data_IF_586060129285
#
_entry.id   IF_586060129285
#
_cell.length_a   1.000
_cell.length_b   1.000
_cell.length_c   1.000
_cell.angle_alpha   90.00
_cell.angle_beta   90.00
_cell.angle_gamma   90.00
#
_symmetry.space_group_name_H-M   'P 1'
#
loop_
_entity.id
_entity.type
_entity.pdbx_description
1 polymer ?
#
# COMPACT_ATOMS: atom_id res chain seq x y z
N UNK A 1 -30.31 -17.85 44.51
CA UNK A 1 -29.99 -16.53 44.02
C UNK A 1 -30.49 -15.53 44.45
N UNK A 2 -31.70 -14.89 44.87
CA UNK A 2 -32.43 -14.14 44.78
C UNK A 2 -32.54 -12.84 46.30
N UNK A 3 -31.92 -13.49 47.39
CA UNK A 3 -32.04 -12.46 48.41
C UNK A 3 -30.55 -11.15 48.38
N UNK A 4 -29.91 -11.28 47.73
CA UNK A 4 -28.62 -10.84 47.78
C UNK A 4 -29.05 -9.25 47.44
N UNK A 5 -29.68 -8.88 45.93
CA UNK A 5 -29.66 -8.20 45.15
C UNK A 5 -31.25 -6.96 45.94
N UNK A 6 -31.39 -7.27 46.74
CA UNK A 6 -32.28 -6.22 47.37
C UNK A 6 -31.81 -5.38 48.56
N UNK A 7 -30.56 -5.27 49.08
CA UNK A 7 -30.02 -5.02 49.84
C UNK A 7 -29.02 -3.77 49.85
N UNK A 8 -28.28 -3.93 47.97
CA UNK A 8 -27.65 -3.20 47.68
C UNK A 8 -28.42 -1.86 46.91
N UNK A 9 -29.52 -2.05 46.47
CA UNK A 9 -30.40 -0.96 46.03
C UNK A 9 -30.71 0.10 46.69
N UNK A 10 -31.14 -0.54 47.71
CA UNK A 10 -31.84 0.72 48.87
C UNK A 10 -30.49 1.75 49.57
N UNK A 11 -29.01 1.50 49.37
CA UNK A 11 -28.27 2.40 49.46
C UNK A 11 -28.27 3.46 49.06
N UNK A 12 -28.05 3.41 47.25
CA UNK A 12 -27.69 3.88 46.45
C UNK A 12 -28.77 5.25 46.06
N UNK A 13 -29.60 5.45 46.63
CA UNK A 13 -31.21 6.35 46.33
C UNK A 13 -30.88 7.56 47.36
N UNK A 14 -30.11 7.90 48.46
CA UNK A 14 -30.35 8.52 49.79
C UNK A 14 -29.38 10.20 49.12
N UNK A 15 -28.08 9.73 48.25
CA UNK A 15 -27.19 10.81 48.38
C UNK A 15 -27.11 11.37 47.09
N UNK A 16 -27.99 12.80 46.40
CA UNK A 16 -27.41 13.73 45.95
C UNK A 16 -28.88 14.72 45.19
N UNK A 17 -29.47 15.07 45.75
CA UNK A 17 -30.04 16.22 45.54
C UNK A 17 -29.35 17.49 46.15
N UNK A 18 -28.63 18.08 44.59
CA UNK A 18 -28.67 19.63 44.82
C UNK A 18 -28.31 20.12 42.96
N UNK A 19 -29.52 21.20 42.63
CA UNK A 19 -28.87 22.32 41.35
C UNK A 19 -27.76 22.80 41.66
N UNK A 20 -26.82 23.31 40.30
CA UNK A 20 -26.24 24.78 40.64
C UNK A 20 -26.03 24.73 39.01
N UNK A 21 -25.84 26.23 39.01
CA UNK A 21 -25.76 26.91 37.68
C UNK A 21 -24.59 26.84 36.42
N UNK A 22 -24.71 26.86 35.45
CA UNK A 22 -23.91 26.85 34.28
C UNK A 22 -23.16 28.46 34.36
N UNK A 23 -21.61 28.27 33.89
CA UNK A 23 -21.28 29.39 33.36
C UNK A 23 -19.80 28.94 33.19
N UNK A 24 -18.44 29.96 31.99
CA UNK A 24 -17.86 29.31 31.66
C UNK A 24 -16.65 29.40 32.26
N UNK A 25 -15.34 29.21 31.49
CA UNK A 25 -14.13 29.11 31.55
C UNK A 25 -12.75 27.94 31.31
N UNK A 26 -12.35 27.67 30.61
CA UNK A 26 -10.45 27.79 30.17
C UNK A 26 -9.75 26.50 30.87
N UNK A 27 -9.71 25.66 29.95
CA UNK A 27 -8.43 24.37 29.85
C UNK A 27 -7.50 24.76 30.81
N UNK A 28 -7.34 23.47 31.58
CA UNK A 28 -5.68 22.89 31.90
C UNK A 28 -5.20 21.82 32.30
N UNK A 29 -4.51 21.17 31.54
CA UNK A 29 -4.05 19.47 31.26
C UNK A 29 -3.74 18.44 32.33
N UNK A 30 -3.53 17.82 33.01
CA UNK A 30 -3.05 16.49 33.70
C UNK A 30 -3.92 16.30 35.17
N UNK A 31 -4.57 15.35 35.59
CA UNK A 31 -4.09 14.22 36.82
C UNK A 31 -4.30 12.61 36.53
N UNK A 32 -3.28 12.13 36.85
CA UNK A 32 -3.78 10.51 36.99
C UNK A 32 -4.13 10.51 38.55
N UNK A 33 -5.23 9.59 38.56
CA UNK A 33 -5.42 9.52 39.95
C UNK A 33 -5.83 8.27 40.61
N UNK A 34 -4.72 7.52 40.93
CA UNK A 34 -4.81 5.89 41.18
C UNK A 34 -5.72 5.93 42.31
N UNK A 35 -7.08 5.47 42.42
CA UNK A 35 -7.93 5.15 43.77
C UNK A 35 -7.73 4.06 44.31
N UNK A 36 -7.60 4.19 45.44
CA UNK A 36 -7.46 2.90 46.67
C UNK A 36 -7.89 1.61 46.28
N UNK A 37 -8.67 1.54 45.56
CA UNK A 37 -9.41 0.39 45.02
C UNK A 37 -8.62 -0.42 43.64
N UNK A 38 -7.81 0.16 43.34
CA UNK A 38 -6.69 -0.35 42.13
C UNK A 38 -7.36 -0.37 40.73
N UNK A 39 -8.68 0.07 40.67
CA UNK A 39 -9.04 0.84 39.49
C UNK A 39 -8.35 1.53 38.37
N UNK A 40 -7.80 1.59 37.65
CA UNK A 40 -7.69 2.72 36.19
C UNK A 40 -9.24 3.05 35.53
N UNK A 41 -9.43 4.18 36.11
CA UNK A 41 -10.34 4.66 34.80
C UNK A 41 -10.22 5.51 33.76
N UNK A 42 -10.74 5.65 32.38
CA UNK A 42 -10.30 6.29 31.79
C UNK A 42 -11.94 6.86 31.48
N UNK A 43 -11.70 8.04 30.94
CA UNK A 43 -13.04 8.82 31.00
C UNK A 43 -12.68 9.93 29.53
N UNK A 44 -13.74 9.36 28.54
CA UNK A 44 -13.86 9.84 27.04
C UNK A 44 -15.16 11.04 27.39
N UNK A 45 -15.07 12.10 27.37
CA UNK A 45 -15.85 12.96 27.11
C UNK A 45 -16.13 13.29 26.33
N UNK A 46 -16.72 12.86 24.90
CA UNK A 46 -17.44 13.25 23.89
C UNK A 46 -18.29 14.60 24.21
N UNK A 47 -18.12 15.56 24.17
CA UNK A 47 -19.43 16.78 23.85
C UNK A 47 -20.34 17.23 23.25
N UNK A 48 -20.85 15.69 22.16
CA UNK A 48 -21.92 16.11 21.18
C UNK A 48 -23.05 15.68 21.96
N UNK A 49 -24.32 15.97 22.13
CA UNK A 49 -25.50 15.96 22.52
C UNK A 49 -26.24 14.70 21.38
N UNK A 50 -26.30 13.29 21.81
CA UNK A 50 -26.92 12.30 21.14
C UNK A 50 -25.73 11.34 20.94
N UNK A 51 -24.50 11.16 21.03
CA UNK A 51 -23.69 9.97 21.24
C UNK A 51 -23.58 9.19 22.03
N UNK A 52 -23.74 7.86 22.16
CA UNK A 52 -23.51 6.66 23.28
C UNK A 52 -22.58 6.90 23.77
N UNK A 53 -21.93 7.29 25.95
CA UNK A 53 -20.92 6.93 26.01
C UNK A 53 -20.06 6.04 26.39
N UNK A 54 -19.44 5.16 26.17
CA UNK A 54 -18.83 3.89 26.22
C UNK A 54 -17.70 4.37 27.17
N UNK A 55 -17.96 3.61 28.46
CA UNK A 55 -17.10 3.34 29.75
C UNK A 55 -16.69 1.74 29.71
N UNK A 56 -15.36 2.27 29.53
CA UNK A 56 -13.84 0.93 29.33
C UNK A 56 -13.46 0.70 30.74
N UNK A 57 -13.81 -0.44 31.27
CA UNK A 57 -13.29 -0.56 32.93
C UNK A 57 -12.27 -2.31 32.67
N UNK A 58 -11.11 -2.63 33.36
CA UNK A 58 -10.28 -3.47 33.83
C UNK A 58 -10.52 -4.05 35.12
N UNK A 59 -11.01 -5.16 35.50
CA UNK A 59 -10.81 -5.97 36.49
C UNK A 59 -11.04 -7.26 36.50
N UNK A 60 -9.69 -7.86 37.22
CA UNK A 60 -9.46 -9.11 36.93
C UNK A 60 -9.29 -9.67 35.65
N UNK A 61 -8.55 -9.04 34.70
CA UNK A 61 -8.60 -9.46 33.24
C UNK A 61 -9.84 -10.10 32.36
N UNK A 62 -10.66 -9.32 32.92
CA UNK A 62 -12.16 -9.48 32.51
C UNK A 62 -12.46 -7.84 31.62
N UNK A 63 -12.44 -7.60 30.73
CA UNK A 63 -12.93 -6.54 30.15
C UNK A 63 -14.38 -6.03 30.02
N UNK A 64 -15.15 -4.99 30.92
CA UNK A 64 -16.27 -4.38 30.71
C UNK A 64 -16.55 -3.37 30.11
N UNK A 65 -17.84 -3.51 29.11
CA UNK A 65 -18.53 -2.13 28.25
C UNK A 65 -19.72 -2.15 28.84
N UNK A 66 -19.62 -1.05 28.64
CA UNK A 66 -21.16 -0.54 29.81
C UNK A 66 -21.67 0.92 28.74
N UNK A 67 -22.62 0.45 27.88
CA UNK A 67 -23.64 1.53 26.38
C UNK A 67 -24.60 1.68 27.53
N UNK A 68 -24.99 3.29 27.67
CA UNK A 68 -26.44 4.08 28.09
C UNK A 68 -27.19 4.08 26.67
N UNK A 69 -28.06 3.23 26.12
CA UNK A 69 -28.93 3.64 25.57
C UNK A 69 -30.99 3.85 26.22
N UNK A 70 -30.83 4.89 26.40
CA UNK A 70 -32.76 4.67 26.91
C UNK A 70 -33.17 3.72 27.78
N UNK A 71 -32.21 4.08 29.06
CA UNK A 71 -32.92 3.74 30.35
C UNK A 71 -33.18 2.13 30.96
N UNK A 72 -32.13 1.36 30.23
CA UNK A 72 -31.97 0.03 30.33
C UNK A 72 -30.81 -0.52 30.11
N UNK A 73 -29.60 -0.91 31.16
CA UNK A 73 -28.63 -0.97 31.51
C UNK A 73 -28.32 -3.00 30.74
N UNK A 74 -27.39 -3.21 30.41
CA UNK A 74 -27.13 -4.50 29.84
C UNK A 74 -25.56 -4.74 29.93
N UNK A 75 -25.76 -5.69 30.93
CA UNK A 75 -24.31 -5.79 31.34
C UNK A 75 -23.85 -7.50 30.36
N UNK A 76 -22.88 -7.44 29.60
CA UNK A 76 -22.24 -8.50 28.79
C UNK A 76 -20.73 -8.52 29.96
N UNK A 77 -21.33 -10.14 30.29
CA UNK A 77 -19.75 -11.10 30.97
C UNK A 77 -19.31 -11.61 29.96
N UNK A 78 -17.87 -11.39 29.29
CA UNK A 78 -17.10 -12.40 28.37
C UNK A 78 -16.51 -13.57 29.16
N UNK A 79 -17.05 -14.45 29.62
CA UNK A 79 -16.15 -14.98 30.16
C UNK A 79 -15.25 -16.01 28.87
N UNK A 80 -14.00 -16.37 29.23
CA UNK A 80 -12.62 -16.87 28.62
C UNK A 80 -13.41 -18.45 28.80
N UNK A 81 -13.96 -18.91 27.99
CA UNK A 81 -13.82 -20.66 27.64
C UNK A 81 -13.53 -20.87 26.11
N UNK A 82 -12.81 -21.83 26.73
CA UNK A 82 -11.48 -22.88 25.22
C UNK A 82 -12.50 -23.50 23.97
N UNK A 83 -13.15 -23.39 23.95
CA UNK A 83 -14.34 -23.98 22.82
C UNK A 83 -13.94 -23.30 21.43
N UNK A 84 -13.82 -24.15 20.57
CA UNK A 84 -13.78 -23.84 19.01
C UNK A 84 -15.38 -23.73 18.81
N UNK A 85 -16.48 -22.93 18.55
CA UNK A 85 -17.25 -23.31 17.98
C UNK A 85 -17.64 -21.72 17.41
N UNK A 86 -18.51 -20.99 16.55
CA UNK A 86 -18.38 -20.28 15.08
C UNK A 86 -18.71 -18.81 15.60
N UNK A 87 -18.82 -18.40 16.75
CA UNK A 87 -18.35 -16.59 17.08
C UNK A 87 -17.28 -16.09 15.94
N UNK A 88 -15.93 -16.54 15.59
CA UNK A 88 -14.97 -16.15 14.78
C UNK A 88 -15.38 -15.50 13.76
N UNK A 89 -16.46 -16.08 13.10
CA UNK A 89 -17.00 -15.89 11.23
C UNK A 89 -18.38 -14.57 11.47
N UNK A 90 -18.80 -14.86 13.19
CA UNK A 90 -19.74 -13.61 12.85
C UNK A 90 -19.07 -12.84 13.17
N UNK A 91 -17.94 -13.19 14.18
CA UNK A 91 -17.30 -11.84 14.65
C UNK A 91 -16.39 -11.00 13.42
N UNK A 92 -15.95 -11.60 13.02
CA UNK A 92 -14.95 -10.87 11.42
C UNK A 92 -16.16 -10.29 10.31
N UNK A 93 -17.80 -10.58 10.24
CA UNK A 93 -18.58 -9.87 9.65
C UNK A 93 -18.93 -8.93 9.77
N UNK A 94 -18.45 -8.24 11.43
CA UNK A 94 -19.51 -7.26 11.93
C UNK A 94 -17.89 -5.93 12.13
N UNK A 95 -17.06 -7.05 11.78
CA UNK A 95 -15.66 -5.37 11.61
C UNK A 95 -15.59 -4.87 10.46
N UNK A 96 -16.36 -4.92 9.43
CA UNK A 96 -15.41 -4.65 8.30
C UNK A 96 -16.73 -3.77 7.72
N UNK A 97 -17.44 -3.64 8.39
CA UNK A 97 -18.61 -2.25 8.10
C UNK A 97 -18.55 -0.90 8.10
N UNK A 98 -18.28 -0.13 7.33
CA UNK A 98 -18.10 1.27 7.65
C UNK A 98 -19.20 2.10 6.95
N UNK A 99 -19.47 3.36 8.02
CA UNK A 99 -20.27 4.05 7.46
C UNK A 99 -19.71 5.21 6.95
N UNK A 100 -20.12 5.46 5.88
CA UNK A 100 -19.71 6.80 4.70
C UNK A 100 -21.19 6.93 4.48
N UNK A 101 -21.19 8.62 5.12
CA UNK A 101 -22.22 9.32 4.75
C UNK A 101 -23.55 9.03 4.76
N UNK A 102 -23.70 8.77 5.68
CA UNK A 102 -24.67 7.27 6.19
C UNK A 102 -25.15 5.89 5.35
N UNK A 103 -24.14 5.76 4.32
CA UNK A 103 -24.46 4.40 4.11
C UNK A 103 -23.52 3.49 4.47
N UNK A 104 -23.74 2.24 4.88
CA UNK A 104 -22.93 1.34 4.78
C UNK A 104 -22.58 0.83 3.76
N UNK A 105 -20.97 0.41 4.06
CA UNK A 105 -20.06 -0.10 2.78
C UNK A 105 -19.40 -0.84 3.97
N UNK A 106 -19.20 -2.31 3.05
CA UNK A 106 -18.15 -3.29 3.60
C UNK A 106 -16.46 -3.09 3.42
N UNK A 107 -15.69 -2.80 3.67
CA UNK A 107 -14.39 -2.82 3.74
C UNK A 107 -13.83 -4.15 3.55
N UNK A 108 -13.25 -4.33 2.58
CA UNK A 108 -12.47 -6.04 2.48
C UNK A 108 -10.69 -5.38 2.01
N UNK A 109 -9.86 -6.41 3.11
CA UNK A 109 -8.21 -6.43 2.71
C UNK A 109 -7.90 -7.95 2.15
N UNK A 110 -8.64 -8.56 2.12
CA UNK A 110 -8.40 -10.20 1.42
C UNK A 110 -9.24 -10.21 0.21
N UNK A 111 -8.99 -9.42 -0.73
CA UNK A 111 -9.72 -9.69 -1.86
C UNK A 111 -9.06 -10.45 -2.37
N UNK A 112 -7.79 -10.51 -2.71
CA UNK A 112 -7.04 -11.89 -3.38
C UNK A 112 -7.21 -13.39 -2.93
N UNK A 113 -8.01 -13.70 -1.62
CA UNK A 113 -8.05 -14.87 -1.40
C UNK A 113 -9.72 -15.17 -1.12
N UNK A 114 -10.31 -14.20 -1.31
CA UNK A 114 -11.83 -14.53 -1.34
C UNK A 114 -12.12 -14.39 -3.18
N UNK A 115 -12.77 -15.46 -3.67
CA UNK A 115 -12.77 -15.86 -5.34
C UNK A 115 -14.20 -14.91 -5.27
N UNK A 116 -14.88 -14.64 -4.87
CA UNK A 116 -16.10 -13.50 -5.24
C UNK A 116 -15.80 -11.86 -5.23
N UNK A 117 -14.60 -11.52 -4.27
CA UNK A 117 -14.14 -10.10 -3.75
C UNK A 117 -13.22 -10.25 -4.95
N UNK A 118 -12.63 -11.13 -5.23
CA UNK A 118 -11.21 -10.63 -6.50
C UNK A 118 -12.11 -10.67 -7.67
N UNK A 119 -13.04 -10.96 -7.92
CA UNK A 119 -13.74 -11.27 -9.49
C UNK A 119 -14.20 -9.86 -9.32
N UNK A 120 -14.84 -9.40 -8.24
CA UNK A 120 -15.42 -8.05 -8.02
C UNK A 120 -14.40 -6.77 -8.27
N UNK A 121 -13.36 -7.09 -7.54
CA UNK A 121 -12.41 -6.26 -8.11
C UNK A 121 -12.05 -5.87 -9.10
N UNK A 122 -11.75 -6.94 -10.18
CA UNK A 122 -11.08 -7.56 -11.39
C UNK A 122 -11.71 -6.46 -12.09
N UNK A 123 -13.42 -7.00 -11.93
CA UNK A 123 -14.36 -5.98 -12.86
C UNK A 123 -14.55 -4.40 -12.15
N UNK A 124 -13.62 -3.78 -11.26
CA UNK A 124 -13.54 -2.82 -11.21
C UNK A 124 -12.50 -2.14 -11.97
N UNK A 125 -11.70 -3.08 -12.05
CA UNK A 125 -10.70 -2.38 -12.19
C UNK A 125 -10.80 -2.28 -14.02
N UNK A 126 -11.21 -3.26 -14.46
CA UNK A 126 -11.06 -3.27 -15.97
C UNK A 126 -12.03 -2.06 -16.13
N UNK A 127 -13.23 -1.99 -15.38
CA UNK A 127 -14.03 -0.94 -15.86
C UNK A 127 -13.79 0.45 -15.72
N UNK A 128 -12.62 0.78 -14.68
CA UNK A 128 -12.19 1.99 -14.68
C UNK A 128 -10.95 2.03 -15.26
N UNK A 129 -9.67 1.55 -15.67
CA UNK A 129 -8.33 1.81 -16.24
C UNK A 129 -8.44 0.35 -17.65
N UNK A 130 -9.29 -0.31 -17.88
CA UNK A 130 -8.93 -1.49 -18.86
C UNK A 130 -8.41 -2.24 -18.28
N UNK A 131 -8.16 -2.42 -17.23
CA UNK A 131 -6.90 -3.18 -16.62
C UNK A 131 -6.90 -4.82 -16.18
N UNK A 132 -6.29 -5.79 -16.59
CA UNK A 132 -6.65 -7.51 -16.15
C UNK A 132 -5.78 -8.02 -15.13
N UNK A 133 -6.17 -8.13 -14.68
CA UNK A 133 -4.96 -8.46 -13.57
C UNK A 133 -5.64 -10.43 -13.48
N UNK A 134 -6.14 -10.67 -14.50
CA UNK A 134 -5.99 -12.21 -14.05
C UNK A 134 -5.20 -12.98 -14.62
N UNK A 135 -4.49 -12.87 -15.55
CA UNK A 135 -3.06 -13.28 -15.87
C UNK A 135 -2.11 -13.19 -14.85
N UNK A 136 -1.23 -12.51 -14.11
CA UNK A 136 -0.96 -11.88 -12.95
C UNK A 136 -1.28 -12.93 -11.67
N UNK A 137 -2.78 -13.11 -11.74
CA UNK A 137 -3.12 -13.64 -10.35
C UNK A 137 -2.78 -15.20 -10.75
N UNK A 138 -3.30 -15.69 -12.27
CA UNK A 138 -3.39 -17.33 -12.02
C UNK A 138 -1.97 -17.34 -12.72
N UNK A 139 -0.83 -16.81 -13.08
CA UNK A 139 0.69 -17.17 -12.92
C UNK A 139 1.31 -16.87 -11.26
N UNK A 140 0.31 -16.87 -10.03
CA UNK A 140 1.07 -17.27 -8.75
C UNK A 140 1.72 -15.65 -8.71
N UNK A 141 1.80 -14.38 -9.59
CA UNK A 141 2.31 -13.49 -8.86
C UNK A 141 1.54 -12.43 -8.14
N UNK A 142 0.92 -12.79 -7.63
CA UNK A 142 -0.04 -11.61 -6.59
C UNK A 142 0.75 -12.07 -5.35
N UNK A 143 1.59 -11.91 -4.98
CA UNK A 143 1.97 -12.60 -3.48
C UNK A 143 1.73 -11.15 -2.06
N UNK A 144 2.05 -11.69 -1.05
CA UNK A 144 1.30 -10.91 0.00
C UNK A 144 2.05 -9.61 0.28
N UNK A 145 2.64 -8.83 -1.18
CA UNK A 145 3.27 -7.07 -0.94
C UNK A 145 2.36 -6.42 -1.60
N UNK A 146 1.01 -6.99 -2.22
CA UNK A 146 -0.03 -6.20 -2.95
C UNK A 146 -0.97 -6.36 -1.99
N UNK A 147 -1.49 -5.26 -1.23
CA UNK A 147 -2.56 -5.11 -0.74
C UNK A 147 -3.56 -4.12 -0.78
N UNK A 148 -4.41 -4.82 -1.60
CA UNK A 148 -6.39 -4.07 -1.76
C UNK A 148 -6.92 -3.82 -0.38
N UNK A 149 -7.46 -1.86 -0.32
CA UNK A 149 -8.53 -1.68 0.40
C UNK A 149 -9.42 -1.24 -0.21
N UNK A 150 -10.32 -2.42 -0.33
CA UNK A 150 -11.42 -2.08 -1.90
C UNK A 150 -12.68 -1.97 -0.55
N UNK A 151 -13.54 -0.77 -0.82
CA UNK A 151 -15.19 -0.95 -0.54
C UNK A 151 -15.91 -1.65 -1.01
N UNK A 152 -16.88 -2.27 -0.42
CA UNK A 152 -17.99 -3.26 -0.74
C UNK A 152 -19.31 -2.84 -0.66
N UNK A 153 -19.91 -2.62 -1.81
CA UNK A 153 -22.11 -2.49 -1.66
C UNK A 153 -22.53 -3.50 -1.87
N UNK A 154 -22.96 -4.51 -1.22
CA UNK A 154 -23.46 -5.69 -1.25
C UNK A 154 -22.55 -6.35 -2.19
N UNK A 155 -22.06 -6.89 -3.21
CA UNK A 155 -20.99 -8.08 -3.85
C UNK A 155 -20.37 -7.41 -4.94
N UNK A 156 -20.82 -5.90 -5.11
CA UNK A 156 -19.55 -5.35 -5.94
C UNK A 156 -18.91 -4.69 -5.13
N UNK A 157 -17.63 -4.28 -5.80
CA UNK A 157 -16.37 -3.29 -5.53
C UNK A 157 -16.70 -2.18 -6.10
N UNK A 158 -16.87 -1.01 -4.92
CA UNK A 158 -17.07 0.03 -5.40
C UNK A 158 -16.06 1.26 -5.28
N UNK A 159 -15.22 0.98 -4.80
CA UNK A 159 -14.13 1.92 -4.46
C UNK A 159 -12.63 1.25 -3.67
N UNK A 160 -11.50 1.45 -4.38
CA UNK A 160 -10.06 0.55 -3.91
C UNK A 160 -9.15 1.60 -4.07
N UNK A 161 -7.93 1.77 -2.83
CA UNK A 161 -7.13 1.88 -2.81
C UNK A 161 -5.45 0.89 -2.54
N UNK A 162 -4.70 0.60 -3.54
CA UNK A 162 -3.95 -0.48 -3.13
C UNK A 162 -2.64 0.40 -2.52
N UNK A 163 -2.27 -1.04 -1.84
CA UNK A 163 -0.68 -0.62 -0.94
C UNK A 163 0.37 -1.85 -1.50
N UNK A 164 1.48 -1.56 -2.25
CA UNK A 164 2.23 -2.32 -2.07
C UNK A 164 3.58 -2.23 -1.27
N UNK A 165 4.02 -2.93 -0.84
CA UNK A 165 5.49 -2.75 -0.01
C UNK A 165 6.90 -3.00 -1.06
N UNK A 166 7.33 -1.96 -0.76
CA UNK A 166 8.56 -1.88 -1.20
C UNK A 166 9.68 -1.10 -0.85
N UNK A 167 10.38 -2.21 -0.61
CA UNK A 167 11.97 -2.60 -0.21
C UNK A 167 13.24 -1.85 -0.95
N UNK A 168 13.83 -1.37 -0.71
CA UNK A 168 15.33 -0.46 -1.10
C UNK A 168 16.67 -0.43 -0.52
N UNK A 169 17.69 -0.21 -0.71
CA UNK A 169 18.95 -0.28 0.18
C UNK A 169 19.09 1.06 -0.79
N UNK A 170 19.97 2.14 -0.21
CA UNK A 170 20.07 3.43 -0.66
C UNK A 170 21.77 3.29 0.21
N UNK A 171 22.38 4.37 -0.44
CA UNK A 171 23.60 4.39 0.24
C UNK A 171 24.15 3.08 1.87
N UNK A 172 23.82 1.78 1.13
CA UNK A 172 23.93 0.86 2.08
C UNK A 172 23.22 0.73 3.58
N UNK A 173 21.84 1.56 3.58
CA UNK A 173 20.61 1.68 4.16
C UNK A 173 19.35 0.94 3.81
N UNK A 174 19.21 -0.11 4.55
CA UNK A 174 17.51 -0.58 3.99
C UNK A 174 16.85 0.33 4.14
N UNK A 175 15.53 1.03 3.29
CA UNK A 175 14.50 1.79 3.16
C UNK A 175 13.36 0.84 2.95
N UNK A 176 12.20 1.38 3.31
CA UNK A 176 10.88 0.70 3.32
C UNK A 176 9.81 1.91 2.72
N UNK A 177 9.62 1.76 1.44
CA UNK A 177 8.71 2.91 0.33
C UNK A 177 7.56 2.07 0.63
N UNK A 178 6.41 2.69 0.76
CA UNK A 178 5.02 2.31 0.26
C UNK A 178 4.51 2.86 -0.64
N UNK A 179 4.22 2.06 -1.90
CA UNK A 179 3.86 2.94 -3.08
C UNK A 179 2.01 2.81 -2.89
N UNK A 180 1.51 3.70 -3.27
CA UNK A 180 -0.11 4.12 -3.55
C UNK A 180 -0.64 3.58 -4.53
N UNK A 181 -1.11 2.73 -5.26
CA UNK A 181 -1.41 1.98 -6.51
C UNK A 181 -3.05 1.85 -7.29
N UNK A 182 -3.41 1.68 -8.24
CA UNK A 182 -4.50 1.10 -8.62
C UNK A 182 -6.17 2.01 -7.39
N UNK A 183 -5.86 2.85 -7.33
CA UNK A 183 -7.00 4.15 -6.94
C UNK A 183 -8.50 4.04 -7.64
N UNK A 184 -9.08 3.78 -7.57
CA UNK A 184 -10.25 3.57 -8.24
C UNK A 184 -11.44 3.75 -7.81
N UNK A 185 -12.47 4.62 -7.75
CA UNK A 185 -13.97 4.55 -7.54
C UNK A 185 -14.78 4.46 -8.82
N UNK A 186 -15.71 3.56 -8.83
CA UNK A 186 -17.13 3.65 -9.98
C UNK A 186 -17.68 4.66 -9.79
N UNK A 187 -17.67 5.34 -11.32
CA UNK A 187 -18.22 6.31 -11.22
C UNK A 187 -19.74 7.06 -10.89
N UNK A 188 -20.58 5.70 -10.41
CA UNK A 188 -21.99 6.41 -10.06
C UNK A 188 -21.77 6.56 -8.57
N UNK A 189 -20.34 6.00 -7.87
CA UNK A 189 -19.88 6.07 -6.15
C UNK A 189 -19.05 7.30 -6.25
N UNK A 190 -18.66 8.42 -7.23
CA UNK A 190 -17.64 9.04 -6.94
C UNK A 190 -18.63 10.20 -6.43
N UNK A 191 -17.47 11.38 -5.90
CA UNK A 191 -17.99 12.45 -4.72
C UNK A 191 -19.06 11.98 -3.80
N UNK A 192 -18.89 11.05 -3.09
CA UNK A 192 -19.18 10.22 -1.41
C UNK A 192 -18.91 10.05 -0.77
N UNK A 193 -16.92 10.17 -0.85
CA UNK A 193 -16.21 10.38 -0.17
C UNK A 193 -15.11 9.06 0.60
N UNK A 194 -15.88 8.03 -0.96
CA UNK A 194 -15.26 6.58 -0.58
C UNK A 194 -13.48 6.76 -0.99
N UNK A 195 -13.17 7.40 -1.57
CA UNK A 195 -11.56 7.43 -2.06
C UNK A 195 -11.13 7.91 -0.88
N UNK A 196 -11.29 9.20 -0.22
CA UNK A 196 -10.95 9.81 0.63
C UNK A 196 -11.18 9.01 2.01
N UNK A 197 -11.85 8.35 2.21
CA UNK A 197 -11.64 7.37 3.73
C UNK A 197 -11.06 6.63 3.20
N UNK A 198 -10.75 5.60 2.24
CA UNK A 198 -9.60 4.77 2.49
C UNK A 198 -7.90 5.40 2.02
N UNK A 199 -8.03 6.32 1.39
CA UNK A 199 -6.94 7.48 1.99
C UNK A 199 -6.01 7.91 2.77
N UNK A 200 -7.44 7.89 4.00
CA UNK A 200 -6.71 8.44 5.06
C UNK A 200 -6.56 7.16 6.27
N UNK A 201 -7.31 5.94 5.37
CA UNK A 201 -7.33 4.78 6.44
C UNK A 201 -5.79 4.06 6.45
N UNK A 202 -5.40 4.45 4.65
CA UNK A 202 -3.94 3.84 4.21
C UNK A 202 -2.92 4.76 4.71
N UNK A 203 -3.41 5.78 5.10
CA UNK A 203 -2.33 6.56 5.70
C UNK A 203 -1.96 6.60 7.15
N UNK A 204 -3.08 6.25 7.81
CA UNK A 204 -3.32 6.54 9.50
C UNK A 204 -2.51 4.72 9.80
N UNK A 205 -2.31 4.19 8.60
CA UNK A 205 -2.25 2.45 9.25
C UNK A 205 -0.71 2.90 9.28
N UNK A 206 -0.44 3.30 7.75
CA UNK A 206 1.41 3.18 7.39
C UNK A 206 2.58 4.27 7.79
N UNK A 207 2.07 5.14 7.93
CA UNK A 207 2.66 6.51 8.55
C UNK A 207 3.18 6.35 9.65
N UNK A 208 4.72 6.41 9.19
CA UNK A 208 5.67 6.08 10.75
C UNK A 208 6.17 4.39 10.45
N UNK A 209 4.97 3.32 9.51
CA UNK A 209 6.39 2.28 9.54
C UNK A 209 7.14 2.17 8.02
N UNK A 210 7.38 3.17 7.56
CA UNK A 210 8.01 3.21 6.25
C UNK A 210 8.39 4.93 5.92
N UNK A 211 9.48 5.18 5.25
CA UNK A 211 10.50 6.20 5.05
C UNK A 211 9.16 6.81 4.34
N UNK A 212 8.75 6.60 2.85
CA UNK A 212 7.96 7.38 2.61
C UNK A 212 6.70 6.41 2.00
N UNK A 213 5.81 7.73 1.56
CA UNK A 213 4.52 6.73 0.58
C UNK A 213 4.62 7.96 -0.83
N UNK A 214 4.68 6.75 -1.61
CA UNK A 214 4.65 7.58 -3.12
C UNK A 214 3.31 6.75 -3.69
N UNK A 215 2.92 7.66 -5.04
CA UNK A 215 2.67 7.27 -6.09
C UNK A 215 2.49 7.98 -7.34
N UNK A 216 1.80 7.10 -8.65
CA UNK A 216 1.97 8.06 -9.85
C UNK A 216 0.48 7.94 -9.83
N UNK A 217 0.29 9.73 -10.58
CA UNK A 217 -1.11 10.33 -10.42
C UNK A 217 -1.22 10.47 -11.83
N UNK A 218 -2.73 10.53 -12.51
CA UNK A 218 -2.53 11.30 -13.74
C UNK A 218 -2.55 12.39 -13.15
N UNK A 219 -2.37 13.08 -14.51
CA UNK A 219 -2.65 15.13 -14.43
C UNK A 219 -3.60 15.34 -13.92
N UNK A 220 -4.85 14.86 -14.20
CA UNK A 220 -6.23 14.97 -14.28
C UNK A 220 -6.19 15.15 -12.39
N UNK A 221 -5.67 14.46 -11.73
CA UNK A 221 -5.96 13.93 -10.28
C UNK A 221 -4.45 14.71 -9.53
N UNK A 222 -4.20 15.69 -10.01
CA UNK A 222 -3.39 16.39 -9.61
C UNK A 222 -3.65 17.58 -7.76
N UNK A 223 -4.73 17.57 -8.34
CA UNK A 223 -5.25 18.53 -7.27
C UNK A 223 -5.21 17.84 -6.03
N UNK A 224 -5.67 16.24 -5.91
CA UNK A 224 -6.54 15.20 -5.17
C UNK A 224 -5.44 15.09 -4.11
N UNK A 225 -4.40 14.94 -4.77
CA UNK A 225 -3.40 14.31 -3.52
C UNK A 225 -2.23 15.33 -2.16
N UNK A 226 -2.38 16.57 -2.85
CA UNK A 226 -1.92 17.33 -2.48
C UNK A 226 -2.85 17.90 -1.02
N UNK A 227 -4.54 17.21 -0.92
CA UNK A 227 -5.28 17.70 0.47
C UNK A 227 -4.81 15.81 1.36
N UNK A 228 -4.04 15.17 0.79
CA UNK A 228 -3.18 14.50 2.41
C UNK A 228 -1.92 14.49 2.37
N UNK A 229 -1.62 15.80 2.07
CA UNK A 229 -0.18 15.70 2.20
C UNK A 229 1.03 15.65 1.59
N UNK A 230 0.62 15.19 0.04
CA UNK A 230 1.59 14.86 -0.77
C UNK A 230 2.18 16.02 -1.22
N UNK A 231 3.58 16.33 -1.81
CA UNK A 231 3.66 16.76 -2.70
C UNK A 231 4.34 16.20 -3.60
N UNK A 232 4.14 17.02 -5.18
CA UNK A 232 5.05 16.37 -6.65
C UNK A 232 6.53 16.37 -6.22
N UNK A 233 7.48 15.45 -7.12
CA UNK A 233 8.65 15.10 -7.11
C UNK A 233 8.97 14.77 -8.87
N UNK A 234 10.04 15.20 -8.84
CA UNK A 234 10.89 14.80 -9.99
C UNK A 234 12.09 13.65 -9.39
N UNK A 235 11.62 12.81 -10.81
CA UNK A 235 12.88 11.75 -11.24
C UNK A 235 13.49 12.22 -11.92
N UNK A 236 14.74 11.59 -12.59
CA UNK A 236 15.84 11.97 -12.78
C UNK A 236 16.34 10.75 -14.21
N UNK A 237 15.84 10.67 -15.05
CA UNK A 237 16.35 9.67 -16.15
C UNK A 237 18.27 9.63 -16.27
N UNK A 238 19.22 8.73 -16.72
CA UNK A 238 20.24 9.00 -16.73
C UNK A 238 20.27 8.04 -18.47
N UNK A 239 21.23 8.91 -18.85
CA UNK A 239 21.67 8.18 -20.24
C UNK A 239 23.10 8.13 -20.81
N UNK A 240 23.22 6.85 -21.69
CA UNK A 240 24.44 6.66 -22.04
C UNK A 240 24.83 6.53 -23.19
N UNK A 241 26.01 7.29 -23.71
CA UNK A 241 25.86 7.27 -25.24
C UNK A 241 27.14 5.54 -25.65
N UNK A 242 26.65 4.91 -26.46
CA UNK A 242 26.86 3.38 -26.50
C UNK A 242 27.51 3.29 -27.83
N UNK A 243 28.36 2.66 -27.77
CA UNK A 243 28.19 1.71 -29.35
C UNK A 243 28.30 0.26 -29.54
N UNK A 244 27.29 0.00 -30.31
CA UNK A 244 27.29 -1.07 -30.60
C UNK A 244 27.96 -2.27 -30.59
N UNK A 245 27.62 -3.32 -29.96
CA UNK A 245 28.78 -4.58 -30.10
C UNK A 245 27.98 -6.05 -30.82
N UNK A 246 28.44 -6.36 -31.54
CA UNK A 246 28.24 -7.73 -31.84
C UNK A 246 28.14 -8.78 -30.79
N UNK A 247 27.18 -9.38 -30.65
CA UNK A 247 27.21 -10.61 -29.21
C UNK A 247 26.04 -11.71 -29.90
N UNK A 248 26.59 -12.56 -28.89
CA UNK A 248 25.10 -13.29 -28.67
C UNK A 248 24.21 -12.96 -28.10
N UNK A 249 22.74 -12.18 -28.28
CA UNK A 249 21.55 -12.02 -27.44
C UNK A 249 20.46 -13.12 -27.46
N UNK A 250 19.65 -13.48 -26.84
CA UNK A 250 18.63 -14.60 -27.07
C UNK A 250 17.59 -13.66 -26.04
N UNK A 251 16.18 -13.39 -27.02
CA UNK A 251 14.80 -13.44 -26.36
C UNK A 251 14.96 -14.56 -25.27
N UNK A 252 14.42 -14.24 -23.95
CA UNK A 252 13.70 -15.05 -23.38
C UNK A 252 11.80 -15.36 -23.68
N UNK A 253 11.69 -16.30 -23.79
CA UNK A 253 10.31 -16.76 -23.55
C UNK A 253 9.53 -16.86 -22.73
N UNK A 254 9.05 -16.09 -22.57
CA UNK A 254 8.50 -16.01 -20.58
C UNK A 254 7.29 -16.73 -20.46
N UNK A 255 6.99 -17.92 -21.57
CA UNK A 255 5.90 -18.69 -21.65
C UNK A 255 7.07 -20.39 -21.53
N UNK A 256 8.02 -20.33 -21.71
CA UNK A 256 8.87 -21.06 -21.69
C UNK A 256 9.12 -21.44 -20.22
N UNK A 257 9.08 -22.70 -19.79
CA UNK A 257 9.41 -22.66 -18.10
C UNK A 257 10.73 -22.77 -17.65
N UNK A 258 12.01 -22.90 -19.02
CA UNK A 258 13.59 -23.04 -18.65
C UNK A 258 13.76 -21.40 -18.63
N UNK A 259 13.12 -20.94 -19.67
CA UNK A 259 13.28 -19.25 -19.93
C UNK A 259 12.91 -18.54 -18.51
N UNK A 260 11.56 -18.50 -17.93
CA UNK A 260 10.83 -18.20 -16.97
C UNK A 260 12.10 -18.67 -16.00
N UNK A 261 12.38 -19.91 -15.50
CA UNK A 261 13.11 -19.96 -14.31
C UNK A 261 14.60 -19.48 -14.63
N UNK A 262 15.24 -19.13 -15.35
CA UNK A 262 16.24 -18.60 -15.40
C UNK A 262 16.53 -17.27 -15.36
N UNK A 263 15.33 -16.59 -16.10
CA UNK A 263 14.98 -14.76 -15.64
C UNK A 263 14.97 -14.79 -14.04
N UNK A 264 13.92 -15.71 -13.84
CA UNK A 264 13.68 -15.66 -12.07
C UNK A 264 15.19 -15.74 -11.29
N UNK A 265 15.89 -17.05 -11.66
CA UNK A 265 16.91 -16.78 -11.16
C UNK A 265 17.89 -15.90 -10.75
N UNK A 266 17.91 -15.21 -12.17
CA UNK A 266 18.78 -14.04 -12.68
C UNK A 266 18.41 -12.64 -11.79
N UNK A 267 17.12 -12.43 -11.64
CA UNK A 267 16.29 -12.06 -10.88
C UNK A 267 16.80 -11.38 -9.29
N UNK A 268 16.44 -13.22 -8.64
CA UNK A 268 16.88 -13.07 -7.73
C UNK A 268 18.32 -12.89 -7.28
N UNK A 269 19.18 -13.19 -8.05
CA UNK A 269 20.54 -12.45 -8.26
C UNK A 269 20.69 -11.01 -7.97
N UNK A 270 19.78 -10.18 -8.37
CA UNK A 270 19.63 -8.76 -7.96
C UNK A 270 20.13 -8.15 -9.61
N UNK A 271 19.88 -6.04 -9.24
CA UNK A 271 20.83 -5.68 -10.81
C UNK A 271 21.89 -5.14 -9.63
N UNK A 272 23.02 -5.93 -10.02
CA UNK A 272 24.38 -5.30 -9.13
C UNK A 272 24.56 -3.44 -9.84
N UNK A 273 23.94 -3.22 -10.32
CA UNK A 273 24.34 -1.85 -11.12
C UNK A 273 23.41 -0.60 -11.15
N UNK A 274 22.31 -1.06 -10.03
CA UNK A 274 21.14 0.14 -9.62
C UNK A 274 21.59 0.67 -8.24
N UNK A 275 22.39 1.83 -8.29
CA UNK A 275 21.95 2.65 -6.46
C UNK A 275 20.80 2.36 -6.49
N UNK A 276 19.60 2.15 -6.43
CA UNK A 276 18.27 2.17 -5.79
C UNK A 276 17.42 1.21 -6.17
N UNK A 277 17.68 0.28 -6.16
CA UNK A 277 16.75 -1.30 -6.19
C UNK A 277 15.72 -1.64 -6.03
N UNK A 278 14.47 -1.62 -6.41
CA UNK A 278 13.58 -2.52 -5.39
C UNK A 278 13.73 -4.22 -5.41
N UNK A 279 13.55 -3.99 -4.28
CA UNK A 279 13.99 -5.71 -3.49
C UNK A 279 12.98 -6.25 -3.52
N UNK A 280 12.94 -7.90 -3.96
CA UNK A 280 11.96 -8.49 -3.55
C UNK A 280 10.63 -8.06 -4.01
N UNK A 281 10.83 -7.84 -5.98
CA UNK A 281 9.58 -7.39 -5.96
C UNK A 281 9.16 -7.42 -7.06
N UNK A 282 9.17 -9.58 -6.98
CA UNK A 282 9.27 -10.36 -7.96
C UNK A 282 7.87 -9.86 -8.53
N UNK A 283 6.88 -10.30 -7.70
CA UNK A 283 5.51 -9.34 -8.07
C UNK A 283 4.39 -8.41 -9.32
N UNK A 284 5.55 -7.60 -8.86
CA UNK A 284 5.48 -6.25 -9.93
C UNK A 284 6.15 -6.69 -11.27
N UNK A 285 7.57 -6.97 -11.04
CA UNK A 285 7.74 -7.34 -12.24
C UNK A 285 7.55 -7.97 -12.93
N UNK A 286 6.61 -9.10 -12.61
CA UNK A 286 6.17 -10.30 -13.59
C UNK A 286 4.46 -9.17 -13.77
N UNK A 287 4.11 -8.71 -12.86
CA UNK A 287 2.71 -8.05 -13.65
C UNK A 287 3.76 -6.82 -15.18
N UNK A 288 4.39 -6.82 -15.27
CA UNK A 288 5.08 -6.31 -16.20
C UNK A 288 5.70 -7.32 -17.53
N UNK A 289 6.12 -8.47 -16.96
CA UNK A 289 7.36 -9.67 -17.81
C UNK A 289 6.60 -10.65 -18.03
N UNK A 290 5.74 -11.18 -17.52
CA UNK A 290 4.29 -11.85 -17.68
C UNK A 290 3.23 -11.53 -18.77
N UNK A 291 3.18 -10.09 -19.24
CA UNK A 291 2.17 -9.77 -19.54
C UNK A 291 2.93 -8.39 -20.68
N UNK A 292 2.62 -7.17 -20.64
CA UNK A 292 3.23 -5.84 -21.52
C UNK A 292 4.54 -5.88 -22.09
N UNK A 293 5.26 -6.69 -20.79
CA UNK A 293 6.74 -6.62 -21.36
C UNK A 293 7.43 -7.94 -21.87
N UNK A 294 6.95 -8.39 -22.03
CA UNK A 294 6.58 -10.21 -22.26
C UNK A 294 8.04 -10.43 -23.49
N UNK A 295 7.92 -9.57 -24.62
CA UNK A 295 8.70 -9.91 -25.40
C UNK A 295 10.24 -9.18 -25.28
N UNK A 296 10.41 -8.51 -23.89
CA UNK A 296 10.92 -7.40 -24.33
C UNK A 296 12.22 -7.43 -22.89
N UNK A 297 12.53 -9.00 -22.65
CA UNK A 297 13.11 -10.30 -21.51
C UNK A 297 14.13 -10.49 -22.68
N UNK A 298 15.34 -9.78 -22.05
CA UNK A 298 16.72 -10.69 -23.11
C UNK A 298 17.83 -11.76 -22.27
N UNK A 299 18.67 -12.38 -22.37
CA UNK A 299 19.74 -13.06 -21.93
C UNK A 299 20.80 -12.93 -22.93
N UNK A 300 22.33 -12.17 -22.32
CA UNK A 300 22.89 -12.02 -22.82
C UNK A 300 24.26 -12.87 -22.18
N UNK A 301 24.42 -14.18 -23.46
CA UNK A 301 25.63 -14.99 -22.74
C UNK A 301 27.18 -14.99 -22.30
N UNK A 302 27.24 -14.10 -22.79
CA UNK A 302 28.68 -13.41 -22.40
C UNK A 302 28.85 -12.62 -21.47
N UNK A 303 27.65 -11.89 -20.62
CA UNK A 303 27.92 -11.60 -19.50
C UNK A 303 27.20 -12.17 -18.40
N UNK A 304 25.82 -13.13 -18.39
CA UNK A 304 25.46 -14.31 -17.88
C UNK A 304 24.15 -13.66 -17.37
N UNK A 305 23.88 -12.79 -17.84
CA UNK A 305 22.89 -11.55 -17.35
C UNK A 305 21.48 -11.27 -18.45
N UNK A 306 20.48 -11.19 -17.63
CA UNK A 306 19.32 -10.61 -18.05
C UNK A 306 18.93 -9.02 -18.04
N UNK A 307 18.40 -9.00 -19.03
CA UNK A 307 17.86 -7.25 -19.57
C UNK A 307 16.25 -7.42 -19.66
N UNK A 308 15.55 -6.39 -19.14
CA UNK A 308 14.79 -6.17 -19.83
C UNK A 308 14.51 -4.16 -20.39
N UNK A 309 14.37 -4.15 -22.14
CA UNK A 309 15.13 -3.35 -22.76
C UNK A 309 14.01 -3.23 -23.92
N UNK A 310 14.03 -2.60 -24.23
CA UNK A 310 13.12 -2.17 -25.76
C UNK A 310 13.62 -0.83 -26.25
N UNK A 311 13.39 -1.01 -28.03
CA UNK A 311 13.92 0.28 -28.20
C UNK A 311 12.65 1.43 -27.98
N UNK A 312 12.72 2.81 -27.79
CA UNK A 312 11.71 3.98 -27.50
C UNK A 312 12.62 5.18 -28.25
N UNK A 313 11.49 6.24 -28.80
CA UNK A 313 12.03 7.55 -29.47
C UNK A 313 13.64 7.99 -29.66
N UNK A 314 14.28 6.61 -30.52
CA UNK A 314 15.27 6.65 -31.00
C UNK A 314 16.62 6.47 -30.18
N UNK A 315 15.96 5.97 -28.87
CA UNK A 315 17.13 5.22 -27.57
C UNK A 315 16.70 4.04 -27.24
N UNK A 316 17.66 3.46 -27.09
CA UNK A 316 17.48 1.88 -26.03
C UNK A 316 16.97 2.19 -24.54
N UNK A 317 15.40 1.89 -24.49
CA UNK A 317 15.24 2.19 -22.89
C UNK A 317 15.89 0.59 -22.48
N UNK A 318 16.73 0.79 -21.52
CA UNK A 318 16.69 -0.54 -20.60
C UNK A 318 16.47 -0.32 -19.34
N UNK A 319 14.94 -1.01 -18.98
CA UNK A 319 14.04 -0.70 -17.77
C UNK A 319 15.15 -1.68 -16.71
N UNK A 320 15.59 -2.56 -16.44
CA UNK A 320 16.54 -3.16 -15.68
C UNK A 320 17.40 -4.06 -15.81
N UNK A 321 18.49 -4.68 -15.30
CA UNK A 321 19.27 -5.95 -15.36
C UNK A 321 19.37 -6.59 -14.26
N UNK A 322 20.05 -8.17 -14.29
CA UNK A 322 19.69 -8.75 -13.26
C UNK A 322 20.49 -9.85 -13.73
N UNK A 323 21.38 -10.34 -12.23
CA UNK A 323 22.42 -10.99 -12.83
C UNK A 323 23.64 -10.56 -11.63
N UNK A 324 24.51 -12.06 -11.23
CA UNK A 324 26.05 -11.69 -10.77
C UNK A 324 27.17 -11.09 -11.98
N UNK A 325 26.69 -10.75 -12.73
CA UNK A 325 27.99 -10.09 -13.47
C UNK A 325 28.72 -9.40 -13.47
N UNK A 326 29.85 -9.10 -13.61
CA UNK A 326 31.15 -8.23 -13.39
C UNK A 326 31.72 -7.80 -14.29
N UNK A 327 30.71 -7.98 -15.78
CA UNK A 327 31.20 -7.00 -16.87
C UNK A 327 30.55 -5.47 -16.70
N UNK A 328 31.35 -4.55 -17.35
CA UNK A 328 30.91 -3.21 -17.28
C UNK A 328 29.50 -3.05 -17.50
N UNK A 329 28.55 -2.19 -16.94
CA UNK A 329 27.36 -2.07 -17.42
C UNK A 329 27.20 -1.75 -19.35
N UNK A 330 27.92 -1.06 -19.38
CA UNK A 330 28.29 -0.72 -20.73
C UNK A 330 28.27 -2.28 -21.95
N UNK A 331 28.56 -2.86 -21.08
CA UNK A 331 29.12 -4.30 -22.10
C UNK A 331 27.53 -5.04 -22.48
N UNK A 332 26.42 -4.74 -21.45
CA UNK A 332 25.27 -5.26 -21.75
C UNK A 332 24.06 -4.13 -22.38
N UNK A 333 24.39 -3.00 -22.50
CA UNK A 333 24.01 -2.02 -23.11
C UNK A 333 24.12 -2.21 -24.27
N UNK A 334 25.35 -2.05 -24.70
CA UNK A 334 26.22 -2.05 -26.24
C UNK A 334 25.65 -3.65 -27.09
N UNK A 335 25.06 -4.82 -26.38
CA UNK A 335 24.63 -5.98 -26.70
C UNK A 335 23.56 -5.62 -26.98
N UNK A 336 22.87 -4.92 -26.50
CA UNK A 336 20.95 -4.96 -26.99
C UNK A 336 20.73 -4.02 -27.33
N UNK A 337 21.95 -2.83 -27.71
CA UNK A 337 21.82 -1.90 -28.51
C UNK A 337 21.00 -1.82 -30.11
N UNK A 338 20.46 -1.39 -30.52
CA UNK A 338 19.98 -2.16 -32.11
C UNK A 338 20.55 -1.16 -32.85
N UNK A 339 20.72 -1.63 -34.01
CA UNK A 339 21.64 -0.90 -35.07
C UNK A 339 21.06 0.52 -35.69
N UNK A 340 21.80 1.01 -35.80
CA UNK A 340 21.70 2.93 -35.86
C UNK A 340 21.12 3.81 -34.48
N UNK A 341 21.14 2.84 -33.40
CA UNK A 341 21.10 3.41 -32.42
C UNK A 341 22.04 3.62 -31.29
N UNK A 342 22.68 4.80 -30.67
CA UNK A 342 23.56 5.29 -30.24
C UNK A 342 23.54 5.60 -28.81
N UNK A 343 22.29 5.66 -28.20
CA UNK A 343 22.00 6.33 -26.69
C UNK A 343 21.29 4.90 -26.01
N UNK A 344 21.46 4.77 -24.91
CA UNK A 344 20.63 4.38 -24.32
C UNK A 344 19.95 5.12 -23.07
N UNK A 345 19.17 4.96 -22.31
CA UNK A 345 18.17 5.60 -21.23
C UNK A 345 17.95 4.38 -20.09
N UNK A 346 18.21 5.04 -19.19
CA UNK A 346 18.30 3.67 -17.48
C UNK A 346 17.03 3.98 -17.16
N UNK A 347 16.37 2.99 -17.00
CA UNK A 347 14.66 3.03 -16.54
C UNK A 347 15.12 2.66 -14.74
N UNK A 348 16.51 2.82 -14.05
CA UNK A 348 17.02 2.43 -12.92
C UNK A 348 18.33 3.65 -13.27
N UNK A 349 18.33 4.33 -11.44
CA UNK A 349 19.36 4.63 -11.37
C UNK A 349 21.25 3.76 -11.25
N UNK A 350 21.95 4.20 -12.06
CA UNK A 350 23.00 3.42 -11.95
C UNK A 350 23.94 3.57 -11.16
N UNK A 351 24.92 2.66 -10.69
CA UNK A 351 25.52 2.93 -9.16
C UNK A 351 26.97 3.14 -9.24
N UNK A 352 27.49 3.58 -10.64
CA UNK A 352 28.51 3.82 -10.53
C UNK A 352 28.53 5.78 -10.99
N UNK A 353 27.39 5.75 -11.12
CA UNK A 353 27.21 7.81 -11.42
C UNK A 353 27.76 8.30 -12.64
N UNK A 354 28.30 7.10 -13.40
CA UNK A 354 28.53 7.47 -14.75
C UNK A 354 27.16 7.91 -15.72
N UNK A 355 26.97 9.03 -16.15
CA UNK A 355 25.73 8.96 -17.09
C UNK A 355 26.53 10.57 -17.97
N UNK A 356 26.08 10.41 -19.48
CA UNK A 356 26.57 11.65 -20.24
C UNK A 356 25.70 12.63 -20.19
N UNK A 357 24.47 12.57 -20.00
CA UNK A 357 23.42 13.34 -19.80
C UNK A 357 22.12 12.60 -18.36
N UNK A 358 21.73 13.51 -17.93
CA UNK A 358 20.69 13.44 -16.78
C UNK A 358 19.88 14.72 -16.77
N UNK A 359 18.35 14.32 -16.96
CA UNK A 359 17.51 15.20 -17.40
C UNK A 359 15.92 14.51 -16.22
N UNK A 360 15.41 15.46 -16.12
CA UNK A 360 14.14 14.87 -15.55
C UNK A 360 13.42 14.24 -16.18
N UNK A 361 12.74 13.13 -15.91
CA UNK A 361 12.03 11.92 -16.14
C UNK A 361 10.63 12.59 -16.25
N UNK A 362 9.83 12.11 -17.02
CA UNK A 362 8.55 12.92 -17.14
C UNK A 362 7.93 11.86 -18.22
N UNK A 363 7.08 11.26 -17.50
CA UNK A 363 6.26 10.28 -17.99
C UNK A 363 4.64 10.78 -18.54
N UNK A 364 4.51 10.87 -20.16
CA UNK A 364 2.98 11.16 -20.19
C UNK A 364 1.70 11.08 -19.38
N UNK A 365 1.07 12.10 -19.21
CA UNK A 365 0.11 11.94 -17.80
C UNK A 365 0.19 11.34 -16.82
N UNK A 366 1.59 11.22 -16.33
CA UNK A 366 2.10 11.15 -15.04
C UNK A 366 3.14 11.96 -14.03
N UNK A 367 2.54 12.17 -12.71
CA UNK A 367 3.31 13.09 -12.32
C UNK A 367 3.00 12.11 -10.80
N UNK A 368 4.75 12.05 -10.35
CA UNK A 368 4.79 11.21 -8.89
C UNK A 368 4.24 12.58 -7.62
N UNK A 369 4.30 11.94 -6.95
CA UNK A 369 3.72 12.25 -5.13
C UNK A 369 4.32 11.34 -4.14
N UNK A 370 4.89 12.62 -4.01
CA UNK A 370 5.84 11.74 -2.29
C UNK A 370 5.42 12.34 -1.10
N UNK A 371 4.76 11.76 0.16
CA UNK A 371 5.04 12.01 1.48
C UNK A 371 5.84 11.21 2.56
N UNK A 372 6.86 12.35 2.85
CA UNK A 372 8.12 11.76 3.40
C UNK A 372 9.31 11.83 3.15
N UNK A 373 10.13 10.78 2.94
CA UNK A 373 11.65 11.02 2.70
C UNK A 373 11.17 10.88 0.77
N UNK A 374 11.80 12.24 0.32
CA UNK A 374 12.01 12.45 -0.80
C UNK A 374 13.47 12.57 -1.41
N UNK A 375 13.90 10.52 -1.44
CA UNK A 375 15.14 10.62 -2.11
C UNK A 375 15.73 11.04 -3.91
N UNK A 376 14.19 10.53 -4.69
CA UNK A 376 14.42 11.05 -6.23
C UNK A 376 14.79 12.22 -6.73
N UNK A 377 14.56 13.33 -5.65
CA UNK A 377 14.61 14.61 -6.17
C UNK A 377 15.54 15.20 -5.93
N UNK A 378 16.08 14.50 -4.82
CA UNK A 378 17.44 15.19 -3.29
C UNK A 378 18.83 14.76 -4.43
N UNK A 379 18.59 13.86 -5.01
CA UNK A 379 20.03 12.61 -5.22
C UNK A 379 19.77 12.28 -6.82
N UNK A 380 18.57 13.32 -7.54
CA UNK A 380 18.58 12.71 -8.85
C UNK A 380 18.18 11.30 -9.38
N UNK A 381 17.25 10.12 -8.41
CA UNK A 381 17.46 9.01 -8.59
C UNK A 381 15.90 8.84 -9.87
N UNK A 382 15.63 7.65 -10.53
CA UNK A 382 14.43 7.52 -10.26
C UNK A 382 13.98 5.61 -9.86
N UNK A 383 12.94 5.82 -9.28
CA UNK A 383 12.26 4.33 -8.76
C UNK A 383 12.53 3.57 -10.59
N UNK A 384 13.24 2.33 -10.00
CA UNK A 384 13.08 1.71 -11.45
C UNK A 384 11.78 1.20 -11.94
N UNK A 385 11.62 1.55 -13.24
CA UNK A 385 10.43 1.67 -14.18
C UNK A 385 9.45 0.65 -13.88
N UNK A 386 10.29 -0.80 -13.68
CA UNK A 386 9.16 -2.09 -13.20
C UNK A 386 8.89 -1.88 -11.86
N UNK A 387 9.31 -1.01 -11.30
CA UNK A 387 8.25 -0.37 -10.13
C UNK A 387 7.25 0.49 -10.44
N UNK A 388 6.88 0.98 -11.42
CA UNK A 388 5.24 2.42 -11.36
C UNK A 388 4.85 1.35 -11.39
N UNK A 389 3.17 1.78 -11.49
CA UNK A 389 1.67 1.34 -11.31
C UNK A 389 0.87 2.04 -11.37
#
# INVERSE_FOLDING_TARGET
MQRHHREVCRRLKANHGRKCEVRPRAARLKHFVVGRDGMSRYRHESVHAGCPVWEFGWYHGLALCRSSLCGRTAFILLCKSTAKWPCDIWWRSIMNNCIINGKIYRLEHNVRDDSAARTAFFALARKIFNLDFAPWFSGGYWGARYLPYTLFDGKNAVSNVSVNLMDTVFEGRARRYIQIGTVMTDPAYRKRGLCRFLMELVLQQWRGQCDAIYLFSNDNARGFYPKFGFSAAEEWMHRRTIVRRETQVRRLDMDDRADLALFLRLYAEGNPYSAFPMLDNRDLLMFYCAQSLKRQVFFIEDCGAAAVAEPMDGELLCYDVYGKTKRPLNDILSALLPPGLHTAALGFTPADGEADDIRPYHADDTTLFILGENLPAKHRLIFPLLSHT
#
